data_IF_134003226597
#
_entry.id   IF_134003226597
#
_cell.length_a   1.000
_cell.length_b   1.000
_cell.length_c   1.000
_cell.angle_alpha   90.00
_cell.angle_beta   90.00
_cell.angle_gamma   90.00
#
_symmetry.space_group_name_H-M   'P 1'
#
loop_
_entity.id
_entity.type
_entity.pdbx_description
1 polymer ?
#
# COMPACT_ATOMS: atom_id res chain seq x y z
N UNK A 1 -35.25 20.16 24.44
CA UNK A 1 -33.60 19.75 25.09
C UNK A 1 -33.28 19.23 24.48
N UNK A 2 -32.52 19.36 23.16
CA UNK A 2 -32.11 18.46 22.02
C UNK A 2 -30.86 18.45 22.36
N UNK A 3 -30.99 17.28 22.74
CA UNK A 3 -29.19 16.55 22.13
C UNK A 3 -28.64 17.02 21.39
N UNK A 4 -27.27 17.64 21.40
CA UNK A 4 -26.54 17.89 19.99
C UNK A 4 -25.92 16.89 19.83
N UNK A 5 -26.26 15.62 19.04
CA UNK A 5 -25.69 14.39 18.58
C UNK A 5 -24.24 14.96 17.97
N UNK A 6 -23.27 15.30 18.50
CA UNK A 6 -22.16 15.45 18.37
C UNK A 6 -21.79 14.47 16.91
N UNK A 7 -21.74 14.62 15.96
CA UNK A 7 -21.35 14.59 14.17
C UNK A 7 -19.90 14.03 14.38
N UNK A 8 -19.84 12.41 14.84
CA UNK A 8 -18.29 12.13 14.99
C UNK A 8 -18.73 11.91 13.27
N UNK A 9 -17.23 12.46 12.98
CA UNK A 9 -16.62 12.27 11.11
C UNK A 9 -16.58 10.98 11.17
N UNK A 10 -17.15 10.23 9.75
CA UNK A 10 -17.08 9.09 9.72
C UNK A 10 -15.94 7.88 9.67
N UNK A 11 -15.69 7.28 10.80
CA UNK A 11 -14.65 6.65 10.84
C UNK A 11 -13.75 6.24 9.58
N UNK A 12 -12.69 6.22 9.43
CA UNK A 12 -12.22 6.06 8.26
C UNK A 12 -11.22 5.02 8.46
N UNK A 13 -11.05 3.79 7.78
CA UNK A 13 -10.49 2.33 8.26
C UNK A 13 -9.33 2.55 6.86
N UNK A 14 -8.35 2.20 7.88
CA UNK A 14 -6.91 1.63 6.99
C UNK A 14 -7.01 0.69 7.07
N UNK A 15 -6.81 -0.10 5.51
CA UNK A 15 -6.71 -1.59 5.14
C UNK A 15 -5.47 -1.59 4.36
N UNK A 16 -4.45 -2.97 4.51
CA UNK A 16 -3.44 -3.34 4.09
C UNK A 16 -4.09 -4.34 3.41
N UNK A 17 -3.58 -4.69 1.74
CA UNK A 17 -4.09 -5.51 1.35
C UNK A 17 -2.87 -6.22 -0.18
N UNK A 18 -3.15 -7.37 -0.41
CA UNK A 18 -2.70 -7.87 -1.33
C UNK A 18 -2.64 -6.98 -2.49
N UNK A 19 -1.15 -6.24 -3.27
CA UNK A 19 -1.86 -5.78 -4.43
C UNK A 19 -1.86 -6.63 -5.64
N UNK A 20 -2.35 -6.05 -6.49
CA UNK A 20 -2.78 -6.78 -7.94
C UNK A 20 -2.63 -5.87 -9.24
N UNK A 21 -2.95 -6.51 -10.37
CA UNK A 21 -2.35 -5.70 -11.30
C UNK A 21 -2.80 -4.52 -11.98
N UNK A 22 -4.00 -4.27 -11.06
CA UNK A 22 -4.85 -3.11 -11.18
C UNK A 22 -3.91 -2.08 -10.43
N UNK A 23 -3.09 -2.39 -9.43
CA UNK A 23 -2.45 -1.29 -8.54
C UNK A 23 -0.99 -0.51 -9.37
N UNK A 24 -0.90 -1.63 -10.52
CA UNK A 24 0.56 -1.08 -10.92
C UNK A 24 0.49 0.36 -11.46
N UNK A 25 -0.49 1.20 -11.91
CA UNK A 25 -0.74 2.52 -11.89
C UNK A 25 -0.29 3.09 -10.55
N UNK A 26 -0.72 3.02 -9.51
CA UNK A 26 -0.70 3.36 -8.03
C UNK A 26 0.78 3.60 -7.77
N UNK A 27 1.11 1.70 -8.17
CA UNK A 27 2.36 1.10 -7.29
C UNK A 27 3.70 2.22 -8.19
N UNK A 28 3.68 2.69 -9.60
CA UNK A 28 4.41 3.21 -10.26
C UNK A 28 4.24 4.87 -9.48
N UNK A 29 2.89 5.48 -9.30
CA UNK A 29 2.98 6.45 -8.92
C UNK A 29 3.85 6.59 -7.57
N UNK A 30 3.54 5.88 -6.67
CA UNK A 30 4.06 5.86 -5.36
C UNK A 30 5.27 5.90 -5.34
N UNK A 31 6.11 4.50 -6.19
CA UNK A 31 7.58 4.65 -6.19
C UNK A 31 8.41 6.11 -6.87
N UNK A 32 6.99 6.73 -8.24
CA UNK A 32 7.77 8.17 -8.26
C UNK A 32 7.94 9.33 -7.08
N UNK A 33 6.67 8.90 -6.38
CA UNK A 33 6.72 10.24 -5.36
C UNK A 33 7.92 10.00 -4.20
N UNK A 34 8.01 8.70 -4.19
CA UNK A 34 8.84 8.08 -3.27
C UNK A 34 10.71 8.62 -3.68
N UNK A 35 11.06 8.44 -5.21
CA UNK A 35 12.23 9.31 -5.63
C UNK A 35 12.04 10.53 -5.33
N UNK A 36 10.99 11.37 -5.68
CA UNK A 36 10.97 12.92 -5.62
C UNK A 36 11.63 13.02 -4.25
N UNK A 37 11.08 12.39 -3.15
CA UNK A 37 11.39 12.50 -1.86
C UNK A 37 12.38 12.72 -1.37
N UNK A 38 13.34 11.33 -2.18
CA UNK A 38 14.77 10.95 -1.79
C UNK A 38 15.46 11.96 -2.56
N UNK A 39 15.26 12.78 -3.51
CA UNK A 39 15.74 13.03 -4.35
C UNK A 39 16.61 12.44 -5.39
N UNK A 40 16.08 11.21 -6.31
CA UNK A 40 16.28 10.09 -6.66
C UNK A 40 15.20 10.10 -8.33
N UNK A 41 14.73 10.85 -8.66
CA UNK A 41 14.23 11.26 -9.74
C UNK A 41 15.02 10.82 -10.84
N UNK A 42 16.22 11.18 -10.93
CA UNK A 42 17.03 11.03 -11.87
C UNK A 42 17.61 9.70 -12.28
N UNK A 43 17.56 8.47 -11.24
CA UNK A 43 17.50 7.43 -10.92
C UNK A 43 15.68 6.24 -11.75
N UNK A 44 14.95 6.93 -11.73
CA UNK A 44 13.75 6.32 -11.98
C UNK A 44 13.46 6.58 -13.43
N UNK A 45 13.22 5.11 -13.48
CA UNK A 45 13.44 4.44 -15.16
C UNK A 45 11.86 3.85 -14.82
N UNK A 46 11.26 3.54 -14.02
CA UNK A 46 10.54 2.15 -14.03
C UNK A 46 9.22 2.92 -15.29
N UNK A 47 8.34 1.85 -16.06
CA UNK A 47 7.15 2.33 -16.41
C UNK A 47 6.14 1.10 -16.22
N UNK A 48 4.98 1.66 -15.74
CA UNK A 48 3.68 0.86 -15.59
C UNK A 48 4.21 -0.60 -16.42
N UNK A 49 4.18 -0.80 -17.84
CA UNK A 49 5.01 -1.67 -18.52
C UNK A 49 6.34 -2.63 -18.00
N UNK A 50 6.68 -2.41 -17.59
CA UNK A 50 8.35 -3.14 -16.86
C UNK A 50 7.42 -3.25 -15.01
N UNK A 51 6.74 -2.41 -14.74
CA UNK A 51 6.13 -3.30 -13.47
C UNK A 51 5.37 -4.07 -13.29
N UNK A 52 4.50 -4.01 -14.63
CA UNK A 52 3.68 -4.91 -14.46
C UNK A 52 3.92 -6.73 -14.83
N UNK A 53 5.08 -6.77 -15.99
CA UNK A 53 6.01 -7.91 -16.18
C UNK A 53 6.65 -8.45 -15.42
N UNK A 54 7.04 -7.45 -14.09
CA UNK A 54 7.86 -7.79 -13.03
C UNK A 54 7.29 -8.28 -11.57
N UNK A 55 6.28 -7.72 -11.71
CA UNK A 55 5.60 -7.89 -9.88
C UNK A 55 4.63 -8.70 -10.45
N UNK A 56 3.93 -8.72 -11.53
CA UNK A 56 2.33 -9.35 -12.13
C UNK A 56 2.52 -10.49 -12.99
N UNK A 57 3.49 -11.41 -13.15
CA UNK A 57 3.84 -11.77 -14.31
C UNK A 57 2.83 -13.11 -14.71
N UNK A 58 2.32 -13.62 -16.07
CA UNK A 58 1.72 -14.24 -16.51
C UNK A 58 1.61 -15.92 -16.41
N UNK A 59 2.87 -16.18 -16.29
CA UNK A 59 3.13 -17.66 -16.29
C UNK A 59 2.67 -17.87 -14.97
N UNK A 60 1.95 -19.30 -15.04
CA UNK A 60 1.86 -20.20 -13.61
C UNK A 60 2.93 -21.38 -13.95
N UNK A 61 3.69 -22.00 -12.95
CA UNK A 61 4.05 -21.18 -12.14
C UNK A 61 5.51 -19.92 -12.52
N UNK A 62 5.30 -18.88 -11.78
CA UNK A 62 6.24 -17.93 -11.95
C UNK A 62 8.23 -18.55 -12.51
N UNK A 63 8.72 -17.74 -13.20
CA UNK A 63 9.87 -17.85 -13.56
C UNK A 63 10.61 -18.10 -11.96
N UNK A 64 11.91 -18.43 -12.06
CA UNK A 64 12.78 -18.55 -11.24
C UNK A 64 13.41 -17.00 -10.61
N UNK A 65 13.19 -16.58 -9.46
CA UNK A 65 13.94 -15.69 -8.92
C UNK A 65 12.51 -14.06 -8.97
N UNK A 66 11.40 -14.65 -9.38
CA UNK A 66 10.36 -13.64 -9.06
C UNK A 66 8.85 -14.09 -8.23
N UNK A 67 9.50 -13.38 -7.00
CA UNK A 67 8.74 -14.20 -5.82
C UNK A 67 9.00 -12.10 -5.18
N UNK A 68 7.81 -11.23 -5.42
CA UNK A 68 7.63 -10.00 -5.13
C UNK A 68 6.70 -10.13 -4.15
N UNK A 69 6.27 -9.43 -2.97
CA UNK A 69 5.15 -8.88 -2.48
C UNK A 69 5.04 -7.24 -2.62
N UNK A 70 3.89 -7.51 -3.21
CA UNK A 70 3.50 -5.39 -2.71
C UNK A 70 2.28 -5.62 -1.85
N UNK A 71 2.24 -4.95 -0.99
CA UNK A 71 0.89 -4.54 -0.06
C UNK A 71 0.68 -3.32 -0.38
N UNK A 72 -0.70 -2.82 -0.39
CA UNK A 72 -1.03 -1.53 -0.45
C UNK A 72 -1.82 -1.43 1.01
N UNK A 73 -1.55 -0.13 1.12
CA UNK A 73 -2.30 0.61 1.98
C UNK A 73 -3.51 1.66 1.28
N UNK A 74 -4.73 1.18 1.90
CA UNK A 74 -5.79 2.36 1.26
C UNK A 74 -6.38 2.57 2.60
N UNK A 75 -7.06 3.70 2.37
CA UNK A 75 -8.10 4.82 3.33
C UNK A 75 -9.22 4.34 2.89
N UNK A 76 -10.50 3.99 3.21
CA UNK A 76 -11.53 3.78 2.89
C UNK A 76 -12.89 4.33 4.14
N UNK A 77 -13.76 5.14 3.96
CA UNK A 77 -15.11 5.05 4.98
C UNK A 77 -15.90 3.88 4.93
N UNK A 78 -15.71 3.26 3.92
CA UNK A 78 -16.53 1.45 3.60
C UNK A 78 -15.34 0.80 3.54
N UNK A 79 -14.93 0.21 4.03
CA UNK A 79 -14.00 -1.14 3.68
C UNK A 79 -14.60 -2.61 3.11
N UNK A 80 -14.67 -2.22 1.54
CA UNK A 80 -15.06 -3.40 1.34
C UNK A 80 -14.02 -4.55 1.60
N UNK A 81 -14.83 -6.20 2.00
CA UNK A 81 -14.08 -7.28 2.31
C UNK A 81 -13.66 -7.89 0.65
N UNK A 82 -12.08 -7.60 1.16
CA UNK A 82 -11.39 -8.23 -0.55
C UNK A 82 -11.13 -9.88 -0.19
N UNK A 83 -11.74 -10.65 -1.36
CA UNK A 83 -11.85 -11.81 -0.88
C UNK A 83 -10.92 -12.29 -2.00
N UNK A 84 -9.84 -12.00 -0.95
CA UNK A 84 -8.21 -12.68 -1.41
C UNK A 84 -7.89 -14.12 -0.94
N UNK A 85 -7.62 -15.45 -0.96
CA UNK A 85 -7.71 -16.33 0.07
C UNK A 85 -6.52 -16.39 0.16
N UNK A 86 -5.57 -15.97 -0.31
CA UNK A 86 -3.95 -16.28 -0.12
C UNK A 86 -3.71 -14.94 1.01
N UNK A 87 -4.24 -13.78 1.14
CA UNK A 87 -4.31 -13.18 2.04
C UNK A 87 -4.98 -12.02 2.87
N UNK A 88 -5.76 -12.45 4.51
CA UNK A 88 -6.89 -11.19 4.96
C UNK A 88 -6.33 -10.08 5.09
N UNK A 89 -6.96 -8.91 4.78
CA UNK A 89 -7.07 -7.72 4.64
C UNK A 89 -6.33 -7.25 6.35
N UNK A 90 -5.94 -6.56 6.35
CA UNK A 90 -5.77 -5.84 7.67
C UNK A 90 -6.34 -5.09 7.95
N UNK A 91 -7.25 -4.89 8.21
CA UNK A 91 -8.35 -3.83 8.94
C UNK A 91 -7.83 -3.20 10.27
N UNK A 92 -8.03 -1.78 10.13
CA UNK A 92 -8.09 -1.07 11.32
C UNK A 92 -9.04 0.65 10.95
N UNK A 93 -9.54 0.78 12.53
CA UNK A 93 -10.09 2.00 12.22
C UNK A 93 -8.79 3.12 12.88
N UNK A 94 -9.28 4.33 11.93
CA UNK A 94 -7.79 5.04 12.16
C UNK A 94 -8.71 6.64 12.53
N UNK A 95 -8.22 7.45 13.72
CA UNK A 95 -8.49 8.60 13.94
C UNK A 95 -7.58 9.63 12.62
N UNK A 96 -8.37 10.17 11.78
CA UNK A 96 -7.99 11.17 10.96
C UNK A 96 -7.78 12.57 11.60
N UNK A 97 -7.41 12.86 12.50
CA UNK A 97 -7.49 14.23 13.75
C UNK A 97 -7.49 15.74 12.94
N UNK A 98 -7.45 15.60 11.51
CA UNK A 98 -7.65 16.89 10.79
C UNK A 98 -7.58 16.65 8.88
N UNK A 99 -8.63 17.42 8.60
CA UNK A 99 -9.00 17.07 7.16
C UNK A 99 -7.70 17.20 6.51
N UNK A 100 -7.58 15.74 5.67
CA UNK A 100 -6.51 15.57 4.64
C UNK A 100 -6.72 16.53 3.53
N UNK A 101 -5.78 17.67 3.56
CA UNK A 101 -5.74 18.23 2.11
C UNK A 101 -4.54 17.18 0.99
N UNK A 102 -5.31 16.51 0.15
CA UNK A 102 -4.78 15.92 -0.91
C UNK A 102 -5.17 15.86 -1.85
N UNK A 103 -4.41 16.98 -2.52
CA UNK A 103 -4.49 17.36 -4.57
C UNK A 103 -4.26 16.08 -5.10
N UNK A 104 -3.83 15.29 -4.81
CA UNK A 104 -3.48 13.76 -5.94
C UNK A 104 -4.52 12.40 -5.42
N UNK A 105 -5.71 12.97 -4.90
CA UNK A 105 -6.43 12.00 -3.92
C UNK A 105 -7.07 11.32 -4.89
N UNK A 106 -7.68 12.05 -5.91
CA UNK A 106 -8.57 11.31 -7.44
C UNK A 106 -7.75 10.80 -7.91
N UNK A 107 -6.24 10.71 -8.18
CA UNK A 107 -4.97 10.06 -8.73
C UNK A 107 -4.64 8.39 -8.18
N UNK A 108 -5.06 8.35 -6.95
CA UNK A 108 -5.02 7.31 -6.44
C UNK A 108 -6.62 6.58 -5.43
N UNK A 109 -7.29 7.08 -6.33
CA UNK A 109 -8.64 6.45 -5.96
C UNK A 109 -8.59 5.00 -6.42
N UNK A 110 -8.66 4.05 -5.63
CA UNK A 110 -8.65 2.18 -5.53
C UNK A 110 -9.29 1.73 -6.73
N UNK A 111 -8.52 1.00 -7.16
CA UNK A 111 -8.86 0.45 -8.59
C UNK A 111 -9.72 -0.73 -8.37
N UNK A 112 -10.46 -0.85 -7.16
CA UNK A 112 -11.84 -1.86 -6.42
C UNK A 112 -12.89 -1.83 -6.82
N UNK A 113 -13.17 0.16 -7.67
CA UNK A 113 -14.42 0.84 -6.98
C UNK A 113 -14.81 0.77 -6.31
N UNK A 114 -14.24 0.85 -4.88
CA UNK A 114 -14.11 1.36 -4.01
C UNK A 114 -14.68 2.65 -3.66
N UNK A 115 -14.68 3.50 -2.44
CA UNK A 115 -14.17 4.45 -1.77
C UNK A 115 -12.66 5.26 -1.21
N UNK A 116 -12.36 3.90 -1.65
CA UNK A 116 -10.68 3.65 -1.06
C UNK A 116 -9.69 5.01 -1.72
N UNK A 117 -8.81 5.25 -1.04
CA UNK A 117 -7.84 6.31 -1.80
C UNK A 117 -6.61 4.99 -1.40
N UNK A 118 -5.77 5.10 -2.11
CA UNK A 118 -4.30 4.59 -2.11
C UNK A 118 -3.02 5.77 -1.61
N UNK A 119 -2.63 5.54 0.01
CA UNK A 119 -2.21 6.03 0.79
C UNK A 119 -0.72 5.52 0.58
N UNK A 120 -0.46 4.64 0.12
CA UNK A 120 1.00 3.82 0.53
C UNK A 120 0.92 2.75 0.28
N UNK A 121 2.80 1.98 0.56
CA UNK A 121 3.21 0.63 -0.10
C UNK A 121 4.71 0.12 0.49
N UNK A 122 4.51 -1.24 0.53
CA UNK A 122 5.50 -2.24 0.93
C UNK A 122 5.98 -3.15 -0.29
N UNK A 123 7.32 -2.80 -0.31
CA UNK A 123 7.75 -3.99 -1.53
C UNK A 123 8.68 -4.63 -0.71
N UNK A 124 8.48 -5.89 -0.93
CA UNK A 124 9.41 -6.56 0.05
C UNK A 124 9.59 -8.15 -0.79
N UNK A 125 10.32 -9.03 -0.29
CA UNK A 125 10.85 -10.03 -1.12
C UNK A 125 11.52 -10.97 0.17
N UNK A 126 10.93 -12.89 -0.43
CA UNK A 126 11.70 -13.70 1.17
C UNK A 126 13.31 -13.44 0.86
N UNK A 127 13.80 -13.57 1.76
CA UNK A 127 15.10 -14.21 1.89
C UNK A 127 15.79 -15.37 3.25
N UNK A 128 16.64 -15.98 3.20
CA UNK A 128 16.70 -16.92 4.01
C UNK A 128 18.46 -17.15 4.14
N UNK A 129 18.61 -16.63 6.09
CA UNK A 129 19.84 -16.70 6.42
C UNK A 129 20.51 -18.43 6.59
N UNK A 130 21.86 -18.70 5.80
CA UNK A 130 22.28 -20.06 5.55
C UNK A 130 23.09 -20.46 7.02
N UNK A 131 23.01 -19.33 7.44
CA UNK A 131 24.02 -19.48 8.81
C UNK A 131 22.98 -19.19 10.19
N UNK A 132 21.82 -18.77 9.65
CA UNK A 132 20.66 -18.88 11.05
C UNK A 132 20.08 -20.55 11.05
N UNK A 133 19.63 -21.01 9.72
CA UNK A 133 18.83 -21.86 9.07
C UNK A 133 17.33 -21.26 9.13
N UNK A 134 17.13 -19.85 9.43
CA UNK A 134 16.02 -19.37 8.96
C UNK A 134 15.77 -18.52 8.35
N UNK A 135 13.79 -18.48 7.82
CA UNK A 135 13.71 -17.43 6.62
C UNK A 135 13.21 -16.47 7.06
N UNK A 136 13.48 -15.59 5.99
CA UNK A 136 13.04 -14.04 6.47
C UNK A 136 12.61 -13.36 5.21
N UNK A 137 11.78 -11.74 5.48
CA UNK A 137 12.11 -10.82 4.67
C UNK A 137 12.53 -9.61 4.26
N UNK A 138 13.30 -9.47 3.48
CA UNK A 138 14.07 -8.30 2.83
C UNK A 138 12.78 -6.96 2.53
N UNK A 139 12.66 -6.20 3.04
CA UNK A 139 11.83 -5.13 2.60
C UNK A 139 12.84 -3.70 1.52
N UNK A 140 12.32 -4.29 0.40
CA UNK A 140 13.00 -3.33 -0.04
C UNK A 140 12.37 -2.04 0.11
N UNK A 141 11.69 -1.20 -0.26
CA UNK A 141 10.88 0.19 -0.17
C UNK A 141 9.67 -0.35 0.69
N UNK A 142 9.39 1.03 1.55
CA UNK A 142 8.47 0.80 2.28
C UNK A 142 8.04 2.82 1.81
N UNK A 143 6.95 3.55 1.28
CA UNK A 143 6.46 4.30 1.41
C UNK A 143 5.33 4.65 1.90
N UNK A 144 5.01 5.74 2.65
CA UNK A 144 3.47 6.59 3.02
C UNK A 144 3.33 8.07 2.11
N UNK A 145 2.49 8.31 1.62
CA UNK A 145 2.02 9.84 0.94
C UNK A 145 2.13 10.74 1.58
N UNK A 146 2.77 12.27 1.35
CA UNK A 146 2.98 12.78 2.53
C UNK A 146 2.09 13.34 3.19
N UNK A 147 0.48 13.79 2.58
CA UNK A 147 -0.62 13.94 3.35
C UNK A 147 -1.10 13.38 4.80
N UNK A 148 -0.64 11.71 4.72
CA UNK A 148 -0.87 10.43 5.36
C UNK A 148 -0.04 10.33 6.55
N UNK A 149 1.34 11.10 6.59
CA UNK A 149 2.46 10.67 7.35
C UNK A 149 2.15 11.12 8.94
N UNK A 150 2.90 10.38 9.90
CA UNK A 150 2.80 10.73 10.97
C UNK A 150 1.29 10.48 11.91
N UNK A 151 0.79 9.72 10.96
CA UNK A 151 -0.27 8.67 11.87
C UNK A 151 -0.30 7.25 12.02
N UNK A 152 0.88 6.94 12.13
CA UNK A 152 1.45 6.04 13.12
C UNK A 152 1.20 4.55 11.59
N UNK A 153 0.33 5.35 9.85
CA UNK A 153 0.64 4.07 8.67
C UNK A 153 1.50 3.47 8.62
N UNK A 154 2.92 4.12 8.22
CA UNK A 154 4.38 3.69 8.20
C UNK A 154 4.92 2.53 9.11
N UNK A 155 4.11 2.23 10.30
CA UNK A 155 3.96 1.12 11.33
C UNK A 155 3.78 0.15 11.46
N UNK A 156 2.16 0.82 10.44
CA UNK A 156 0.72 -0.11 9.96
C UNK A 156 1.14 -1.35 8.93
N UNK A 157 2.66 -0.76 8.36
CA UNK A 157 2.85 -1.66 7.06
C UNK A 157 4.14 -2.16 7.40
N UNK A 158 4.82 -1.85 8.46
CA UNK A 158 5.93 -2.46 8.60
C UNK A 158 5.25 -3.89 9.61
N UNK A 159 4.43 -3.49 11.15
CA UNK A 159 3.85 -4.74 11.55
C UNK A 159 3.00 -5.77 10.47
N UNK A 160 2.85 -4.97 9.35
CA UNK A 160 2.35 -6.20 7.96
C UNK A 160 3.52 -7.36 7.88
N UNK A 161 4.92 -7.10 7.29
CA UNK A 161 5.82 -7.88 7.08
C UNK A 161 6.81 -7.80 8.04
N UNK A 162 6.44 -8.12 9.22
CA UNK A 162 7.36 -8.11 10.26
C UNK A 162 7.00 -8.79 11.87
#
# INVERSE_FOLDING_TARGET
>A
METSEQHRPPAMSAIIRLADKRDVPHIHRLIHQMAVFERLTHLFSATESSLAATLFPSSSPPPPFRSFTVLILELSPSPSPDLNPSFSPIVREVDLKSPISDPDAEAFASAGGGDGVVVGFVLCFPNYSSFLAKPGLYIEDIFVREPYRRRGLGRMLLSAVA
#
